data_IF_787917866237
#
_entry.id   IF_787917866237
#
_cell.length_a   1.000
_cell.length_b   1.000
_cell.length_c   1.000
_cell.angle_alpha   90.00
_cell.angle_beta   90.00
_cell.angle_gamma   90.00
#
_symmetry.space_group_name_H-M   'P 1'
#
loop_
_entity.id
_entity.type
_entity.pdbx_description
1 polymer ?
#
# COMPACT_ATOMS: atom_id res chain seq x y z
N UNK A 1 15.62 -13.58 -9.61
CA UNK A 1 14.30 -12.51 -9.83
C UNK A 1 14.01 -12.68 -7.97
N UNK A 2 13.99 -11.96 -7.14
CA UNK A 2 13.17 -12.73 -5.97
C UNK A 2 12.31 -11.10 -5.58
N UNK A 3 11.33 -11.69 -6.43
CA UNK A 3 10.02 -10.94 -6.24
C UNK A 3 9.41 -10.94 -5.41
N UNK A 4 9.83 -12.06 -4.39
CA UNK A 4 9.36 -11.89 -3.09
C UNK A 4 10.07 -11.20 -1.94
N UNK A 5 11.43 -10.44 -2.17
CA UNK A 5 12.06 -9.61 -1.40
C UNK A 5 11.61 -8.23 -1.92
N UNK A 6 11.28 -8.34 -3.35
CA UNK A 6 10.68 -6.62 -3.73
C UNK A 6 9.37 -6.30 -3.03
N UNK A 7 8.58 -7.30 -3.20
CA UNK A 7 7.19 -7.30 -2.06
C UNK A 7 7.20 -6.87 -0.65
N UNK A 8 8.46 -7.56 0.34
CA UNK A 8 8.72 -7.11 1.13
C UNK A 8 9.37 -5.41 1.71
N UNK A 9 10.36 -5.13 0.88
CA UNK A 9 10.78 -4.09 0.43
C UNK A 9 9.63 -2.85 0.37
N UNK A 10 8.73 -2.98 -0.90
CA UNK A 10 7.99 -2.29 -1.15
C UNK A 10 6.50 -2.18 0.29
N UNK A 11 6.81 -3.44 0.66
CA UNK A 11 5.36 -3.49 1.89
C UNK A 11 5.88 -2.35 2.97
N UNK A 12 7.28 -2.46 3.43
CA UNK A 12 8.03 -1.73 4.85
C UNK A 12 8.36 -0.57 4.28
N UNK A 13 8.34 -0.16 2.87
CA UNK A 13 8.63 1.45 1.96
C UNK A 13 7.05 2.07 2.50
N UNK A 14 6.12 1.44 1.47
CA UNK A 14 4.65 2.00 1.80
C UNK A 14 4.15 2.07 3.73
N UNK A 15 4.35 0.93 4.32
CA UNK A 15 3.96 0.93 6.28
C UNK A 15 4.98 1.69 6.91
N UNK A 16 6.12 2.20 6.19
CA UNK A 16 6.83 2.88 6.80
C UNK A 16 7.13 4.42 6.58
N UNK A 17 6.21 5.01 5.18
CA UNK A 17 6.18 6.46 5.17
C UNK A 17 4.74 6.70 4.76
N UNK A 18 4.42 7.39 5.66
CA UNK A 18 2.90 7.72 6.18
C UNK A 18 3.01 9.01 4.80
N UNK A 19 3.86 9.34 3.92
CA UNK A 19 2.66 10.15 2.63
C UNK A 19 3.06 8.96 1.51
N UNK A 20 3.83 7.95 1.59
CA UNK A 20 3.52 6.47 0.49
C UNK A 20 2.14 6.14 0.60
N UNK A 21 1.95 5.82 2.56
CA UNK A 21 0.68 5.52 2.54
C UNK A 21 -0.49 5.86 2.15
N UNK A 22 -0.42 7.45 2.54
CA UNK A 22 -2.12 8.08 2.30
C UNK A 22 -2.18 7.93 0.50
N UNK A 23 -0.76 7.99 -0.33
CA UNK A 23 -0.91 8.08 -1.42
C UNK A 23 -1.47 6.74 -1.84
N UNK A 24 -1.25 5.56 -1.13
CA UNK A 24 -1.57 4.37 -1.38
C UNK A 24 -2.74 3.82 -1.41
N UNK A 25 -3.21 4.57 -0.27
CA UNK A 25 -4.87 4.59 0.34
C UNK A 25 -5.74 4.90 -1.14
N UNK A 26 -5.02 6.29 -1.39
CA UNK A 26 -5.71 6.77 -2.96
C UNK A 26 -5.62 5.81 -4.65
N UNK A 27 -4.38 5.50 -4.32
CA UNK A 27 -4.08 5.01 -5.30
C UNK A 27 -3.23 3.60 -5.53
N UNK A 28 -3.01 3.00 -4.88
CA UNK A 28 -2.28 1.64 -4.61
C UNK A 28 -1.71 1.56 -5.85
N UNK A 29 -2.16 1.02 -6.82
CA UNK A 29 -1.46 0.99 -8.02
C UNK A 29 -0.44 1.63 -8.63
N UNK A 30 -1.15 2.96 -8.41
CA UNK A 30 -0.22 3.79 -9.41
C UNK A 30 1.08 4.50 -8.04
N UNK A 31 0.73 4.50 -6.83
CA UNK A 31 1.84 4.19 -5.93
C UNK A 31 2.82 3.22 -6.08
N UNK A 32 2.69 2.20 -6.00
CA UNK A 32 3.30 0.99 -6.56
C UNK A 32 4.22 1.16 -7.77
N UNK A 33 3.29 1.84 -8.54
CA UNK A 33 4.05 1.90 -10.22
C UNK A 33 5.36 3.19 -9.74
N UNK A 34 4.99 4.17 -9.46
CA UNK A 34 5.67 5.30 -8.91
C UNK A 34 7.37 4.79 -8.29
N UNK A 35 7.04 3.84 -7.64
CA UNK A 35 7.97 3.36 -7.07
C UNK A 35 8.88 1.88 -7.03
N UNK A 36 8.21 1.42 -8.25
CA UNK A 36 8.66 0.08 -8.81
C UNK A 36 8.07 -0.17 -10.63
N UNK A 37 8.96 0.85 -11.21
CA UNK A 37 8.65 1.00 -12.43
C UNK A 37 9.52 -0.67 -13.39
N UNK A 38 10.12 -1.14 -12.77
CA UNK A 38 10.33 -2.48 -13.17
C UNK A 38 9.94 -3.71 -12.93
N UNK A 39 8.52 -3.57 -12.92
CA UNK A 39 7.59 -4.85 -12.66
C UNK A 39 6.03 -5.53 -13.65
N UNK A 40 6.16 -5.88 -13.73
CA UNK A 40 4.67 -6.49 -14.42
C UNK A 40 3.50 -5.92 -13.73
N UNK A 41 2.58 -5.55 -14.80
CA UNK A 41 0.87 -5.78 -14.15
C UNK A 41 0.56 -6.32 -12.99
N UNK A 42 0.97 -7.61 -13.61
CA UNK A 42 0.71 -8.65 -12.64
C UNK A 42 1.39 -8.79 -11.24
N UNK A 43 2.67 -8.40 -11.32
CA UNK A 43 3.20 -8.48 -10.24
C UNK A 43 3.18 -7.15 -9.28
N UNK A 44 2.53 -6.19 -9.65
CA UNK A 44 2.05 -5.03 -8.90
C UNK A 44 0.71 -5.09 -8.22
N UNK A 45 -0.48 -5.85 -9.13
CA UNK A 45 -1.64 -6.45 -8.47
C UNK A 45 -1.40 -7.71 -7.26
N UNK A 46 -0.56 -7.98 -7.62
CA UNK A 46 0.22 -9.13 -6.28
C UNK A 46 0.78 -8.18 -4.83
N UNK A 47 1.73 -7.74 -5.53
CA UNK A 47 2.08 -6.81 -4.64
C UNK A 47 1.13 -6.05 -3.77
N UNK A 48 0.19 -5.09 -4.26
CA UNK A 48 -0.88 -4.38 -4.07
C UNK A 48 -1.99 -5.07 -3.08
N UNK A 49 -1.74 -6.46 -3.21
CA UNK A 49 -2.87 -7.53 -2.41
C UNK A 49 -2.01 -7.88 -0.98
N UNK A 50 -0.91 -7.72 -0.95
CA UNK A 50 -0.39 -8.54 0.17
C UNK A 50 0.02 -6.83 0.89
N UNK A 51 -0.03 -5.90 0.38
CA UNK A 51 0.10 -4.71 1.24
C UNK A 51 -0.98 -4.06 1.52
N UNK A 52 -1.95 -4.85 0.98
CA UNK A 52 -3.56 -4.05 1.22
C UNK A 52 -4.00 -5.18 2.58
N UNK A 53 -3.52 -6.61 2.21
CA UNK A 53 -3.53 -7.30 3.36
C UNK A 53 -2.93 -6.98 4.39
N UNK A 54 -1.37 -6.82 4.33
CA UNK A 54 -0.49 -6.50 5.55
C UNK A 54 -1.42 -5.01 6.40
N UNK A 55 -1.77 -4.14 5.59
CA UNK A 55 -2.35 -2.94 5.93
C UNK A 55 -3.58 -3.36 6.65
N UNK A 56 -4.59 -4.07 5.86
CA UNK A 56 -6.10 -3.93 6.59
C UNK A 56 -6.22 -5.25 7.11
N UNK A 57 -5.03 -6.09 7.77
CA UNK A 57 -5.13 -7.40 8.46
C UNK A 57 -5.23 -6.77 9.84
N UNK A 58 -4.70 -5.75 9.95
CA UNK A 58 -4.60 -4.55 11.03
C UNK A 58 -5.91 -4.06 11.40
N UNK A 59 -6.64 -4.93 12.37
CA UNK A 59 -7.82 -3.95 12.60
C UNK A 59 -7.73 -2.27 13.05
N UNK A 60 -5.96 -2.09 13.21
CA UNK A 60 -6.09 -0.83 13.25
C UNK A 60 -6.45 0.02 11.63
N UNK A 61 -6.67 -0.28 10.62
CA UNK A 61 -7.32 0.21 9.74
C UNK A 61 -8.68 0.88 9.79
N UNK A 62 -9.19 -0.34 10.03
CA UNK A 62 -10.13 0.26 10.78
C UNK A 62 -10.33 1.45 10.90
N UNK A 63 -10.02 1.15 12.36
CA UNK A 63 -10.05 2.89 13.41
C UNK A 63 -9.25 3.75 12.30
N UNK A 64 -8.61 3.82 11.48
CA UNK A 64 -7.69 4.72 10.81
C UNK A 64 -8.60 5.18 9.75
N UNK A 65 -9.41 4.34 8.49
CA UNK A 65 -10.36 4.76 8.22
C UNK A 65 -11.44 4.85 7.89
N UNK A 66 -11.71 4.66 9.43
CA UNK A 66 -12.86 5.71 9.93
C UNK A 66 -12.98 6.13 10.63
N UNK A 67 -11.26 6.96 10.85
CA UNK A 67 -10.81 8.20 11.38
C UNK A 67 -10.81 8.95 9.71
N UNK A 68 -10.27 8.45 9.02
CA UNK A 68 -10.13 9.03 8.15
C UNK A 68 -11.29 9.62 7.18
N UNK A 69 -12.20 8.92 7.34
CA UNK A 69 -13.61 9.21 6.44
C UNK A 69 -14.36 9.88 7.38
N UNK A 70 -14.07 10.25 8.80
CA UNK A 70 -14.65 11.71 9.59
C UNK A 70 -13.44 12.76 9.43
N UNK A 71 -12.55 13.07 8.86
CA UNK A 71 -11.34 13.88 8.41
C UNK A 71 -12.08 14.28 6.49
N UNK A 72 -12.38 13.13 5.61
CA UNK A 72 -12.08 13.70 4.60
C UNK A 72 -14.17 13.65 4.80
N UNK A 73 -15.26 13.87 5.61
CA UNK A 73 -16.49 13.95 5.30
C UNK A 73 -17.03 15.09 6.38
N UNK A 74 -16.26 16.13 6.79
CA UNK A 74 -16.36 17.11 7.16
C UNK A 74 -15.76 18.31 6.66
#
# INVERSE_FOLDING_TARGET
>A
MDIKEKINELVSKVTGDEGLLKKFKADPKGTIKDIADDLPDDAIENIVTAIKAKIGDSSAIGDLLDKAKGLFSK
#
